data_IF_204384221819
#
_entry.id   IF_204384221819
#
_cell.length_a   1.000
_cell.length_b   1.000
_cell.length_c   1.000
_cell.angle_alpha   90.00
_cell.angle_beta   90.00
_cell.angle_gamma   90.00
#
_symmetry.space_group_name_H-M   'P 1'
#
loop_
_entity.id
_entity.type
_entity.pdbx_description
1 polymer ?
#
# COMPACT_ATOMS: atom_id res chain seq x y z
N UNK A 1 -1.83 14.20 7.44
CA UNK A 1 -1.07 13.66 6.52
C UNK A 1 -1.29 12.53 5.93
N UNK A 2 -1.36 11.95 4.90
CA UNK A 2 -1.98 10.76 4.16
C UNK A 2 -1.73 9.81 4.59
N UNK A 3 -2.35 8.97 4.60
CA UNK A 3 -2.45 7.62 5.00
C UNK A 3 -3.03 6.67 3.62
N UNK A 4 -1.93 5.93 3.01
CA UNK A 4 -1.52 5.14 1.50
C UNK A 4 -1.70 3.77 1.62
N UNK A 5 -2.73 3.13 0.95
CA UNK A 5 -2.62 1.39 1.39
C UNK A 5 -2.00 0.98 0.23
N UNK A 6 -1.55 -0.20 0.03
CA UNK A 6 -0.82 -1.04 -1.43
C UNK A 6 -1.89 -2.23 -0.48
N UNK A 7 -2.93 -2.64 -1.38
CA UNK A 7 -3.50 -3.74 -1.51
C UNK A 7 -3.97 -4.45 -2.81
N UNK A 8 -3.95 -5.60 -2.48
CA UNK A 8 -4.95 -6.53 -4.01
C UNK A 8 -5.80 -8.08 -3.10
N UNK A 9 -6.63 -7.93 -4.35
CA UNK A 9 -7.69 -9.16 -4.01
C UNK A 9 -7.14 -10.49 -4.38
N UNK A 10 -5.53 -10.15 -4.80
CA UNK A 10 -4.54 -11.62 -4.89
C UNK A 10 -3.15 -11.53 -4.10
N UNK A 11 -3.17 -12.49 -3.90
CA UNK A 11 -1.28 -13.08 -3.54
C UNK A 11 -0.60 -12.56 -4.72
N UNK A 12 0.80 -12.28 -4.42
CA UNK A 12 2.00 -12.74 -5.67
C UNK A 12 1.61 -11.31 -6.48
N UNK A 13 1.11 -10.17 -5.84
CA UNK A 13 0.91 -9.22 -7.19
C UNK A 13 1.86 -8.35 -6.77
N UNK A 14 3.61 -8.55 -5.97
CA UNK A 14 4.24 -7.20 -5.83
C UNK A 14 3.72 -6.19 -4.54
N UNK A 15 2.70 -6.40 -3.65
CA UNK A 15 2.27 -5.64 -2.98
C UNK A 15 3.55 -4.50 -2.19
N UNK A 16 4.23 -5.58 -1.31
CA UNK A 16 5.57 -5.28 -0.07
C UNK A 16 6.31 -4.64 -1.03
N UNK A 17 6.70 -5.65 -2.27
CA UNK A 17 8.09 -4.72 -3.16
C UNK A 17 7.01 -2.74 -3.20
N UNK A 18 5.79 -2.93 -3.65
CA UNK A 18 5.22 -1.86 -4.24
C UNK A 18 5.54 -0.79 -2.99
N UNK A 19 4.96 -1.20 -2.00
CA UNK A 19 4.82 -0.09 -0.47
C UNK A 19 5.82 0.38 -0.27
N UNK A 20 7.45 -0.91 -0.31
CA UNK A 20 8.78 -0.30 0.19
C UNK A 20 9.21 0.55 -0.84
N UNK A 21 9.03 0.42 -1.79
CA UNK A 21 9.44 1.28 -2.72
C UNK A 21 9.13 2.77 -3.31
N UNK A 22 7.61 2.36 -2.71
CA UNK A 22 7.12 3.92 -3.15
C UNK A 22 7.27 4.44 -1.67
N UNK A 23 7.10 4.28 -0.40
CA UNK A 23 7.85 4.66 0.65
C UNK A 23 9.10 5.54 0.80
N UNK A 24 9.98 4.55 -0.10
CA UNK A 24 11.71 5.31 -0.26
C UNK A 24 11.52 6.08 -1.37
N UNK A 25 10.66 5.88 -2.78
CA UNK A 25 10.72 6.86 -3.53
C UNK A 25 9.91 8.72 -2.96
N UNK A 26 9.27 7.83 -2.05
CA UNK A 26 8.37 9.42 -1.57
C UNK A 26 9.78 10.45 -0.66
N UNK A 27 10.43 9.49 -0.11
CA UNK A 27 11.68 9.59 0.52
C UNK A 27 12.39 11.13 -0.18
N UNK A 28 12.52 10.65 -1.50
CA UNK A 28 13.59 11.33 -2.37
C UNK A 28 12.59 12.07 -2.68
N UNK A 29 11.78 12.27 -2.41
CA UNK A 29 11.11 13.75 -3.06
C UNK A 29 10.74 14.79 -1.90
N UNK A 30 11.32 14.41 -0.64
CA UNK A 30 11.11 15.58 0.70
C UNK A 30 9.95 14.72 1.77
N UNK A 31 9.28 14.04 0.99
CA UNK A 31 8.21 13.29 2.24
C UNK A 31 8.82 12.30 3.02
N UNK A 32 8.37 12.37 4.26
CA UNK A 32 8.98 11.32 5.62
C UNK A 32 7.99 10.22 5.89
N UNK A 33 7.82 9.57 4.63
CA UNK A 33 6.33 8.28 5.22
C UNK A 33 6.83 7.30 5.91
N UNK A 34 6.32 7.06 7.04
CA UNK A 34 5.97 5.88 8.16
C UNK A 34 5.89 4.60 7.19
N UNK A 35 6.21 3.31 7.06
CA UNK A 35 5.52 1.99 6.63
C UNK A 35 5.51 1.48 8.19
N UNK A 36 4.19 0.62 7.70
CA UNK A 36 3.22 -0.40 8.18
C UNK A 36 2.93 -1.54 7.81
N UNK A 37 3.75 -2.66 8.25
CA UNK A 37 3.80 -3.55 8.13
C UNK A 37 2.65 -4.44 8.43
N UNK A 38 1.20 -4.48 7.93
CA UNK A 38 0.12 -5.24 8.21
C UNK A 38 -0.65 -6.87 7.82
N UNK A 39 0.69 -7.56 6.77
CA UNK A 39 0.77 -8.32 6.61
C UNK A 39 1.30 -9.28 7.55
N UNK A 40 0.39 -10.51 8.56
CA UNK A 40 0.87 -11.57 9.59
C UNK A 40 2.35 -12.48 8.79
N UNK A 41 2.62 -12.48 7.69
CA UNK A 41 3.92 -13.08 6.88
C UNK A 41 5.02 -11.75 7.17
N UNK A 42 4.83 -10.80 7.55
CA UNK A 42 5.87 -10.00 8.43
C UNK A 42 6.77 -9.35 7.31
N UNK A 43 6.32 -9.30 5.22
CA UNK A 43 7.13 -9.85 4.72
C UNK A 43 7.95 -8.30 4.29
N UNK A 44 6.81 -7.75 4.22
CA UNK A 44 7.91 -6.17 4.37
C UNK A 44 8.86 -5.72 5.42
N UNK A 45 8.87 -6.25 6.72
CA UNK A 45 10.13 -6.28 8.26
C UNK A 45 11.17 -7.36 7.30
N UNK A 46 10.91 -8.31 7.28
CA UNK A 46 12.09 -9.16 6.44
C UNK A 46 12.48 -8.56 5.56
N UNK A 47 11.81 -8.09 4.38
CA UNK A 47 12.67 -7.83 3.29
C UNK A 47 13.36 -6.25 3.69
N UNK A 48 12.73 -5.62 4.45
CA UNK A 48 13.45 -4.48 5.23
C UNK A 48 14.85 -4.70 5.71
N UNK A 49 15.39 -5.84 6.22
CA UNK A 49 16.39 -6.33 7.03
C UNK A 49 15.95 -6.46 8.04
N UNK A 50 14.91 -6.09 9.08
CA UNK A 50 14.54 -5.96 10.34
C UNK A 50 14.06 -7.36 11.05
N UNK A 51 14.53 -7.08 12.61
CA UNK A 51 14.16 -8.44 12.98
C UNK A 51 13.21 -8.02 14.17
N UNK A 52 12.53 -8.79 14.27
CA UNK A 52 11.13 -8.73 15.31
C UNK A 52 12.20 -8.51 16.82
N UNK A 53 11.56 -7.40 17.36
CA UNK A 53 12.45 -7.47 19.00
C UNK A 53 10.95 -6.83 19.62
N UNK A 54 10.04 -7.48 19.35
CA UNK A 54 8.57 -7.38 20.36
C UNK A 54 7.47 -6.25 20.01
N UNK A 55 8.26 -5.20 19.48
CA UNK A 55 7.56 -4.18 18.48
C UNK A 55 7.01 -4.42 16.97
N UNK A 56 5.57 -4.13 17.16
CA UNK A 56 4.40 -4.59 15.88
C UNK A 56 3.58 -3.85 15.64
N UNK A 57 3.03 -3.76 14.50
CA UNK A 57 1.73 -3.35 14.00
C UNK A 57 0.53 -3.77 14.54
N UNK A 58 0.56 -4.66 15.51
CA UNK A 58 -0.72 -4.96 16.22
C UNK A 58 -0.87 -3.78 17.71
N UNK A 59 0.34 -3.76 18.23
CA UNK A 59 0.46 -2.79 19.41
C UNK A 59 -0.26 -1.48 19.21
N UNK A 60 0.21 -0.99 17.71
CA UNK A 60 -0.57 0.56 17.62
C UNK A 60 -2.06 0.17 17.28
N UNK A 61 -2.66 -1.14 16.62
CA UNK A 61 -4.21 -1.30 16.45
C UNK A 61 -4.55 -1.21 17.57
N UNK A 62 -4.04 -2.11 18.57
CA UNK A 62 -4.54 -2.39 20.09
C UNK A 62 -4.54 -0.89 21.10
N UNK A 63 -3.24 -0.10 20.33
CA UNK A 63 -3.10 1.40 21.31
C UNK A 63 -2.35 0.65 22.78
N UNK A 64 -1.67 0.05 22.56
CA UNK A 64 -0.40 -0.24 23.60
C UNK A 64 0.81 0.40 23.44
N UNK A 65 1.23 1.08 22.25
CA UNK A 65 1.97 1.77 21.91
C UNK A 65 1.60 2.91 20.51
N UNK A 66 2.24 3.73 20.87
CA UNK A 66 2.64 4.82 19.49
C UNK A 66 3.36 4.63 17.99
N UNK A 67 3.10 5.13 17.20
CA UNK A 67 3.58 5.11 15.90
C UNK A 67 5.25 5.39 16.02
N UNK A 68 5.81 6.01 17.30
CA UNK A 68 7.32 6.87 17.71
C UNK A 68 7.90 5.59 18.02
N UNK A 69 7.47 4.94 18.97
CA UNK A 69 7.78 4.02 19.73
C UNK A 69 8.10 2.51 19.12
N UNK A 70 7.04 2.42 18.03
CA UNK A 70 7.14 1.34 18.04
C UNK A 70 8.19 1.49 15.93
N UNK A 71 8.32 2.00 15.89
CA UNK A 71 9.07 2.38 14.97
C UNK A 71 10.31 2.37 14.65
N UNK A 72 10.71 1.49 13.70
CA UNK A 72 12.36 0.66 13.58
C UNK A 72 12.94 1.67 12.55
N UNK A 73 14.27 1.77 11.99
CA UNK A 73 14.85 2.05 11.24
C UNK A 73 15.40 1.49 10.35
N UNK A 74 15.07 1.70 9.38
CA UNK A 74 15.75 0.10 7.86
C UNK A 74 17.10 0.61 8.17
N UNK A 75 17.57 -0.64 7.36
CA UNK A 75 18.79 -0.60 6.94
C UNK A 75 19.21 0.81 5.66
N UNK A 76 18.42 1.14 5.41
CA UNK A 76 18.21 2.27 4.16
C UNK A 76 17.77 3.53 4.27
N UNK A 77 17.52 3.42 5.36
CA UNK A 77 16.85 5.27 6.47
C UNK A 77 15.38 5.32 6.13
N UNK A 78 14.55 4.50 6.31
CA UNK A 78 13.45 4.06 6.16
C UNK A 78 12.74 4.05 8.17
N UNK A 79 11.02 4.83 8.28
CA UNK A 79 10.59 4.16 9.59
C UNK A 79 10.01 2.88 8.82
N UNK A 80 9.83 2.26 9.46
CA UNK A 80 9.42 1.29 9.55
C UNK A 80 8.52 0.49 10.70
N UNK A 81 7.13 0.39 11.40
CA UNK A 81 6.61 -0.70 12.08
C UNK A 81 6.33 -2.05 11.92
N UNK A 82 7.20 -3.01 12.14
CA UNK A 82 7.11 -4.36 11.78
C UNK A 82 5.92 -5.24 11.77
N UNK A 83 5.74 -5.89 11.00
CA UNK A 83 4.61 -6.53 11.08
C UNK A 83 4.77 -8.26 11.99
N UNK A 84 3.28 -8.48 12.33
CA UNK A 84 3.29 -9.85 13.07
C UNK A 84 2.22 -11.14 12.99
N UNK A 85 3.03 -12.05 12.90
CA UNK A 85 2.10 -13.38 12.76
C UNK A 85 0.46 -13.12 13.86
N UNK A 86 0.52 -12.31 14.74
CA UNK A 86 -0.90 -12.23 15.78
C UNK A 86 -1.89 -11.81 15.08
N UNK A 87 -1.59 -10.52 14.17
CA UNK A 87 -2.72 -10.05 13.22
C UNK A 87 -3.55 -11.05 12.81
N UNK A 88 -3.26 -12.57 12.75
CA UNK A 88 -4.28 -13.68 12.02
C UNK A 88 -5.34 -14.08 12.91
N UNK A 89 -4.96 -13.17 14.09
CA UNK A 89 -6.24 -14.43 15.47
C UNK A 89 -6.77 -12.69 16.03
N UNK A 90 -6.36 -12.24 15.83
CA UNK A 90 -6.77 -10.39 15.87
C UNK A 90 -8.03 -9.85 15.19
N UNK A 91 -8.49 -9.35 16.10
CA UNK A 91 -9.46 -8.04 15.54
C UNK A 91 -11.04 -8.87 14.66
N UNK A 92 -11.62 -10.16 15.46
CA UNK A 92 -12.59 -10.85 14.80
C UNK A 92 -13.90 -9.85 14.66
N UNK A 93 -13.71 -8.85 15.60
CA UNK A 93 -15.28 -8.35 15.24
C UNK A 93 -15.40 -6.91 14.76
N UNK A 94 -16.32 -6.43 14.49
CA UNK A 94 -16.91 -5.39 13.76
C UNK A 94 -16.28 -4.14 14.67
N UNK A 95 -16.46 -4.35 15.65
CA UNK A 95 -15.91 -3.23 16.90
C UNK A 95 -14.44 -3.09 16.72
N UNK A 96 -13.85 -4.11 16.67
CA UNK A 96 -11.99 -4.07 16.85
C UNK A 96 -11.77 -3.23 15.13
N UNK A 97 -12.73 -3.89 13.76
CA UNK A 97 -12.39 -3.21 12.76
C UNK A 97 -12.53 -1.69 12.97
N UNK A 98 -13.25 -1.26 13.19
CA UNK A 98 -13.98 0.30 12.78
C UNK A 98 -12.70 0.98 14.55
N UNK A 99 -12.39 0.56 15.73
CA UNK A 99 -11.68 1.38 16.42
C UNK A 99 -10.41 0.94 15.73
N UNK A 100 -9.67 -0.29 14.86
CA UNK A 100 -8.52 -0.09 14.36
C UNK A 100 -8.25 1.19 12.92
N UNK A 101 -9.37 1.14 12.50
CA UNK A 101 -9.78 2.06 11.04
C UNK A 101 -9.38 3.73 11.74
N UNK A 102 -10.23 4.27 12.80
CA UNK A 102 -10.00 5.07 13.84
C UNK A 102 -8.42 5.49 14.14
N UNK A 103 -8.06 4.62 14.53
CA UNK A 103 -6.37 4.63 15.44
C UNK A 103 -5.76 4.46 14.08
N UNK A 104 -5.65 4.24 12.84
CA UNK A 104 -4.66 4.51 12.03
C UNK A 104 -4.88 6.39 11.23
N UNK A 105 -6.29 6.47 11.07
CA UNK A 105 -6.64 7.64 10.72
C UNK A 105 -5.89 8.78 12.15
N UNK A 106 -6.26 8.56 13.32
CA UNK A 106 -5.32 9.39 14.27
C UNK A 106 -4.22 9.66 13.94
N UNK A 107 -3.39 8.31 13.38
CA UNK A 107 -1.81 8.46 13.26
C UNK A 107 -1.89 9.17 12.44
N UNK A 108 -2.41 9.09 11.16
CA UNK A 108 -2.85 9.97 9.67
C UNK A 108 -2.43 10.99 10.18
N UNK A 109 -3.39 11.75 11.29
CA UNK A 109 -3.16 13.07 11.54
C UNK A 109 -1.72 13.79 11.55
N UNK A 110 -0.70 12.90 12.05
CA UNK A 110 0.56 13.67 12.27
C UNK A 110 1.47 13.48 11.54
N UNK A 111 1.69 11.69 10.28
CA UNK A 111 2.57 11.59 9.37
C UNK A 111 1.77 10.62 8.73
N UNK A 112 2.64 11.16 7.54
CA UNK A 112 2.20 10.38 6.23
C UNK A 112 2.77 9.00 6.22
N UNK A 113 1.80 8.14 6.19
CA UNK A 113 1.66 6.36 6.47
C UNK A 113 1.51 5.88 5.33
N UNK A 114 2.36 4.41 4.98
CA UNK A 114 2.08 4.10 3.79
C UNK A 114 2.11 2.26 4.22
N UNK A 115 1.40 1.71 4.36
CA UNK A 115 0.52 0.58 4.62
C UNK A 115 0.88 -0.85 3.59
N UNK A 116 1.51 -1.10 4.34
CA UNK A 116 1.63 -2.84 3.25
C UNK A 116 0.50 -3.90 4.20
N UNK A 117 -0.26 -4.82 3.31
CA UNK A 117 -1.15 -5.53 3.79
C UNK A 117 -1.14 -6.74 3.16
N UNK A 118 -1.84 -7.78 3.94
CA UNK A 118 -2.07 -8.98 3.75
C UNK A 118 -2.37 -9.68 2.11
N UNK A 119 -2.22 -10.59 2.39
CA UNK A 119 -2.49 -11.20 0.84
C UNK A 119 -4.19 -11.79 0.88
N UNK A 120 -4.90 -10.85 -0.13
CA UNK A 120 -6.26 -10.61 0.00
C UNK A 120 -6.86 -9.65 0.66
N UNK A 121 -8.47 -9.72 1.01
CA UNK A 121 -8.63 -8.77 1.98
C UNK A 121 -9.47 -8.96 3.00
N UNK A 122 -9.74 -10.00 3.13
CA UNK A 122 -10.70 -10.63 4.53
C UNK A 122 -9.72 -10.33 5.89
N UNK A 123 -8.63 -9.97 6.06
CA UNK A 123 -8.35 -9.71 6.90
C UNK A 123 -8.73 -8.70 7.83
N UNK A 124 -8.70 -8.78 9.32
CA UNK A 124 -9.55 -7.24 9.91
C UNK A 124 -8.42 -6.28 10.22
N UNK A 125 -6.84 -6.56 10.34
CA UNK A 125 -6.32 -5.42 9.59
C UNK A 125 -5.79 -4.68 7.95
N UNK A 126 -6.42 -5.33 7.29
CA UNK A 126 -6.50 -4.61 6.04
C UNK A 126 -7.78 -4.05 5.87
N UNK A 127 -8.52 -4.87 6.31
CA UNK A 127 -10.04 -4.04 5.96
C UNK A 127 -10.06 -2.74 7.02
N UNK A 128 -9.88 -2.72 8.46
CA UNK A 128 -9.35 -1.33 8.53
C UNK A 128 -8.47 -0.49 8.00
N UNK A 129 -7.45 -0.75 7.72
CA UNK A 129 -6.47 0.07 6.69
C UNK A 129 -7.57 0.51 5.49
N UNK A 130 -8.05 -0.21 4.75
CA UNK A 130 -8.81 0.60 3.87
C UNK A 130 -10.05 1.24 3.97
N UNK A 131 -10.28 1.12 5.14
CA UNK A 131 -11.51 2.02 5.82
C UNK A 131 -10.86 3.15 5.98
N UNK A 132 -9.72 3.30 6.44
CA UNK A 132 -8.82 4.24 7.28
C UNK A 132 -8.36 5.05 5.85
N UNK A 133 -8.29 5.11 4.60
CA UNK A 133 -7.33 5.28 3.71
C UNK A 133 -7.93 6.69 3.20
N UNK A 134 -6.56 7.31 2.92
CA UNK A 134 -6.90 8.44 1.70
C UNK A 134 -6.62 8.14 0.23
N UNK A 135 -5.98 7.36 -0.09
CA UNK A 135 -5.49 6.21 -1.05
C UNK A 135 -5.25 5.54 -1.36
N UNK A 136 -5.46 4.35 -2.22
CA UNK A 136 -5.10 2.89 -2.48
C UNK A 136 -4.57 2.60 -3.70
N UNK A 137 -3.21 2.22 -3.37
CA UNK A 137 -2.43 1.59 -4.84
C UNK A 137 -2.70 0.20 -4.65
N UNK A 138 -3.37 0.15 -5.79
CA UNK A 138 -3.60 -1.67 -5.99
C UNK A 138 -2.44 -1.81 -7.19
N UNK A 139 -1.47 -2.58 -7.02
CA UNK A 139 -0.61 -3.48 -8.05
C UNK A 139 -1.40 -4.68 -8.72
N UNK A 140 -1.01 -4.77 -9.69
CA UNK A 140 -1.53 -5.81 -10.64
C UNK A 140 -0.73 -6.05 -11.86
N UNK A 141 -0.19 -7.12 -11.60
CA UNK A 141 0.70 -7.96 -12.82
C UNK A 141 0.42 -8.08 -13.96
N UNK A 142 0.94 -7.74 -15.13
CA UNK A 142 0.85 -7.17 -16.23
C UNK A 142 0.16 -8.49 -17.42
N UNK A 143 0.17 -9.69 -16.36
CA UNK A 143 -0.81 -10.42 -16.92
C UNK A 143 -2.34 -10.90 -17.36
N UNK A 144 -2.74 -11.23 -18.68
CA UNK A 144 -4.14 -10.86 -18.37
C UNK A 144 -5.19 -11.34 -17.73
N UNK A 145 -5.05 -12.79 -17.08
CA UNK A 145 -5.73 -13.53 -16.30
C UNK A 145 -5.49 -12.65 -14.58
N UNK A 146 -4.43 -11.76 -14.25
CA UNK A 146 -3.99 -11.47 -13.13
C UNK A 146 -4.61 -10.11 -13.31
N UNK A 147 -4.51 -9.33 -13.98
CA UNK A 147 -5.30 -7.86 -14.43
C UNK A 147 -6.83 -8.14 -13.75
N UNK A 148 -7.17 -9.06 -14.65
CA UNK A 148 -9.22 -9.14 -14.80
C UNK A 148 -9.29 -9.42 -13.25
N UNK A 149 -8.21 -9.69 -12.13
CA UNK A 149 -9.14 -10.55 -10.74
C UNK A 149 -8.26 -9.58 -9.67
N UNK A 150 -7.02 -8.62 -9.94
CA UNK A 150 -6.47 -7.87 -8.89
C UNK A 150 -7.19 -6.69 -7.90
N UNK A 151 -7.98 -6.01 -8.76
CA UNK A 151 -8.57 -5.00 -8.57
C UNK A 151 -10.20 -5.18 -8.16
N UNK A 152 -11.22 -6.19 -8.55
CA UNK A 152 -12.43 -6.09 -8.63
C UNK A 152 -12.84 -6.45 -7.20
N UNK A 153 -11.76 -7.32 -6.68
CA UNK A 153 -12.29 -7.63 -5.00
C UNK A 153 -12.06 -5.84 -4.32
N UNK A 154 -11.27 -4.99 -4.47
CA UNK A 154 -10.66 -4.29 -3.48
C UNK A 154 -11.73 -2.88 -4.08
N UNK A 155 -12.52 -2.76 -5.49
CA UNK A 155 -13.65 -2.47 -5.71
C UNK A 155 -15.36 -2.63 -4.84
N UNK A 156 -15.33 -3.93 -4.91
CA UNK A 156 -16.53 -4.43 -4.21
C UNK A 156 -16.06 -4.60 -2.57
N UNK A 157 -15.28 -4.47 -2.48
CA UNK A 157 -15.47 -4.11 -0.92
C UNK A 157 -15.52 -2.60 -0.56
N UNK A 158 -15.27 -1.83 -1.78
CA UNK A 158 -15.34 -0.88 -0.94
C UNK A 158 -16.60 -0.01 -1.16
N UNK A 159 -17.55 -1.11 -2.31
CA UNK A 159 -18.94 -0.51 -2.33
C UNK A 159 -19.63 -1.10 -1.36
N UNK A 160 -18.79 -2.55 -0.67
CA UNK A 160 -19.79 -3.04 0.72
C UNK A 160 -19.58 -1.80 1.87
N UNK A 161 -18.29 -1.21 2.12
CA UNK A 161 -18.04 -0.03 3.29
C UNK A 161 -19.08 0.81 2.94
N UNK A 162 -19.39 1.42 1.58
CA UNK A 162 -20.12 2.49 1.10
C UNK A 162 -21.78 1.78 1.12
N UNK A 163 -22.32 0.25 1.44
CA UNK A 163 -23.73 0.32 1.51
C UNK A 163 -23.39 0.43 2.97
N UNK A 164 -22.64 0.16 4.15
CA UNK A 164 -22.80 0.24 5.43
C UNK A 164 -23.14 1.62 5.50
N UNK A 165 -24.24 2.48 6.45
CA UNK A 165 -24.73 3.36 6.57
C UNK A 165 -23.42 3.75 7.89
N UNK A 166 -23.30 2.51 9.05
CA UNK A 166 -22.49 3.57 10.03
C UNK A 166 -21.17 3.61 9.59
N UNK A 167 -20.59 3.00 8.82
CA UNK A 167 -19.38 2.73 8.24
C UNK A 167 -19.22 4.33 7.46
N UNK A 168 -20.63 4.87 6.74
CA UNK A 168 -20.24 5.72 6.09
C UNK A 168 -20.69 7.32 6.67
N UNK A 169 -21.25 6.97 7.97
CA UNK A 169 -21.31 8.10 9.44
C UNK A 169 -20.16 8.68 9.59
N UNK A 170 -18.77 7.80 9.72
CA UNK A 170 -18.00 7.79 10.84
C UNK A 170 -16.62 7.81 9.58
N UNK A 171 -16.54 7.10 8.41
CA UNK A 171 -15.60 7.31 7.51
C UNK A 171 -15.32 8.05 5.73
N UNK A 172 -14.64 8.40 5.81
CA UNK A 172 -14.73 8.82 4.30
C UNK A 172 -14.41 8.11 3.26
N UNK A 173 -15.51 7.23 2.76
CA UNK A 173 -15.48 5.86 1.91
C UNK A 173 -14.90 6.04 0.59
N UNK A 174 -14.63 6.94 0.31
CA UNK A 174 -13.98 7.90 -1.23
C UNK A 174 -12.58 7.79 -0.96
N UNK A 175 -11.84 6.93 -1.27
CA UNK A 175 -10.22 7.17 -1.40
C UNK A 175 -10.06 7.23 -2.86
N UNK A 176 -8.58 7.82 -3.18
CA UNK A 176 -8.25 8.13 -4.41
C UNK A 176 -7.45 7.04 -4.76
N UNK A 177 -7.66 6.50 -6.05
CA UNK A 177 -6.90 4.94 -6.72
C UNK A 177 -6.43 5.25 -7.51
N UNK A 178 -5.26 4.13 -7.28
CA UNK A 178 -4.36 4.51 -8.14
C UNK A 178 -4.12 2.77 -8.38
N UNK A 179 -4.13 2.54 -9.87
CA UNK A 179 -4.05 1.41 -10.26
C UNK A 179 -2.13 1.35 -10.97
N UNK A 180 -1.67 0.42 -10.47
CA UNK A 180 0.33 0.11 -11.04
C UNK A 180 -0.21 -1.23 -11.90
N UNK A 181 0.45 -1.08 -13.10
CA UNK A 181 0.62 -2.01 -13.71
C UNK A 181 2.46 -3.03 -13.27
N UNK A 182 2.48 -3.89 -12.93
CA UNK A 182 3.95 -4.51 -12.47
C UNK A 182 4.53 -5.47 -13.23
N UNK A 183 5.51 -6.03 -13.29
CA UNK A 183 6.06 -6.77 -14.78
C UNK A 183 5.79 -6.93 -15.66
N UNK A 184 5.88 -5.35 -15.86
CA UNK A 184 5.19 -4.86 -17.32
C UNK A 184 6.22 -4.73 -18.22
N UNK A 185 5.59 -5.45 -19.99
CA UNK A 185 7.06 -5.32 -21.08
C UNK A 185 5.88 -4.79 -22.10
N UNK A 186 6.31 -3.54 -22.46
CA UNK A 186 5.59 -2.60 -23.36
C UNK A 186 6.06 -3.62 -24.86
N UNK A 187 6.83 -4.36 -25.15
CA UNK A 187 7.08 -5.13 -26.16
C UNK A 187 5.81 -6.12 -26.54
N UNK A 188 5.27 -6.30 -25.50
CA UNK A 188 4.04 -8.14 -25.55
C UNK A 188 2.72 -7.02 -25.87
N UNK A 189 1.91 -7.07 -27.01
CA UNK A 189 0.98 -6.42 -27.13
C UNK A 189 -0.33 -7.44 -26.22
N UNK A 190 -0.18 -8.43 -25.49
CA UNK A 190 -0.97 -9.19 -24.70
C UNK A 190 -1.75 -7.50 -23.62
N UNK A 191 -1.16 -6.52 -23.26
CA UNK A 191 -2.05 -6.00 -22.59
C UNK A 191 -2.87 -4.99 -23.11
N UNK A 192 -2.93 -4.36 -24.54
CA UNK A 192 -3.58 -3.72 -24.97
C UNK A 192 -4.53 -3.36 -24.78
N UNK A 193 -5.69 -4.53 -25.29
CA UNK A 193 -6.65 -4.79 -24.91
C UNK A 193 -7.53 -4.98 -23.56
N UNK A 194 -6.64 -4.82 -22.53
CA UNK A 194 -7.27 -5.33 -21.19
C UNK A 194 -6.54 -3.70 -20.52
N UNK A 195 -5.63 -3.23 -21.37
CA UNK A 195 -6.01 -1.47 -21.06
C UNK A 195 -7.07 -0.88 -21.08
N UNK A 196 -7.37 -1.01 -22.49
CA UNK A 196 -8.69 -0.16 -23.15
C UNK A 196 -10.09 -0.89 -22.64
N UNK A 197 -9.62 -1.96 -22.00
CA UNK A 197 -11.13 -2.36 -20.77
C UNK A 197 -10.80 -1.89 -19.96
N UNK A 198 -10.23 -1.54 -19.09
CA UNK A 198 -10.05 -0.83 -17.70
C UNK A 198 -10.30 0.29 -17.68
N UNK A 199 -9.41 1.15 -19.06
CA UNK A 199 -9.93 2.90 -19.38
C UNK A 199 -11.63 2.92 -19.50
N UNK A 200 -12.25 2.19 -19.61
CA UNK A 200 -13.67 2.01 -20.38
C UNK A 200 -14.39 1.85 -18.41
N UNK A 201 -13.61 1.26 -17.99
CA UNK A 201 -13.91 0.47 -16.76
C UNK A 201 -13.43 2.10 -15.71
N UNK A 202 -12.79 3.29 -16.17
CA UNK A 202 -12.78 4.10 -15.38
C UNK A 202 -11.13 4.21 -14.37
N UNK A 203 -10.78 3.19 -14.85
CA UNK A 203 -9.29 2.68 -14.53
C UNK A 203 -8.22 2.84 -15.02
N UNK A 204 -7.50 4.15 -14.76
CA UNK A 204 -6.32 4.82 -15.01
C UNK A 204 -4.82 4.15 -14.31
N UNK A 205 -4.16 3.92 -15.41
CA UNK A 205 -2.91 3.42 -14.83
C UNK A 205 -2.10 4.20 -14.78
N UNK A 206 -1.72 4.79 -12.94
CA UNK A 206 -1.00 5.49 -12.73
C UNK A 206 0.73 5.42 -12.71
N UNK A 207 1.32 3.89 -13.30
CA UNK A 207 2.49 3.81 -13.03
C UNK A 207 2.67 2.32 -13.74
N UNK A 208 3.65 2.28 -14.72
CA UNK A 208 4.00 1.12 -15.32
C UNK A 208 5.24 0.40 -14.91
N UNK A 209 5.74 -0.35 -13.97
CA UNK A 209 6.87 -0.65 -13.57
C UNK A 209 7.36 -2.29 -14.32
N UNK A 210 8.52 -2.35 -14.94
CA UNK A 210 9.24 -3.18 -15.36
C UNK A 210 9.52 -4.56 -14.79
N UNK A 211 9.49 -5.42 -15.31
CA UNK A 211 10.29 -6.71 -14.77
C UNK A 211 11.43 -6.92 -14.56
N UNK A 212 12.32 -7.09 -13.88
CA UNK A 212 14.14 -7.14 -13.37
C UNK A 212 14.57 -7.70 -12.26
N UNK A 213 15.67 -8.36 -12.51
CA UNK A 213 16.40 -9.30 -11.09
C UNK A 213 16.36 -7.89 -10.41
N UNK A 214 17.00 -7.00 -9.98
CA UNK A 214 16.87 -5.76 -9.56
C UNK A 214 16.17 -5.63 -8.34
N UNK A 215 14.59 -6.17 -8.47
CA UNK A 215 13.69 -5.86 -7.25
C UNK A 215 13.80 -7.31 -6.29
N UNK A 216 14.18 -8.07 -6.83
CA UNK A 216 14.74 -9.22 -5.95
C UNK A 216 16.07 -9.26 -4.91
N UNK A 217 17.03 -8.70 -5.99
CA UNK A 217 17.97 -8.70 -5.12
C UNK A 217 17.91 -7.59 -4.34
N UNK A 218 17.60 -6.41 -4.46
CA UNK A 218 17.04 -5.46 -3.60
C UNK A 218 16.54 -6.30 -2.21
N UNK A 219 15.26 -7.15 -2.15
CA UNK A 219 14.58 -7.80 -1.19
C UNK A 219 15.64 -8.23 -0.62
N UNK A 220 16.98 -9.38 -1.03
CA UNK A 220 17.85 -10.33 -0.77
C UNK A 220 18.62 -9.78 0.49
N UNK A 221 18.88 -7.89 -0.10
CA UNK A 221 19.98 -7.53 0.41
C UNK A 221 19.28 -6.31 1.68
N UNK A 222 18.52 -6.61 1.83
CA UNK A 222 17.57 -5.61 2.96
C UNK A 222 17.29 -4.08 2.68
N UNK A 223 17.45 -4.27 1.62
CA UNK A 223 16.93 -2.61 0.79
C UNK A 223 15.41 -2.11 0.10
N UNK A 224 15.15 -1.03 -0.01
CA UNK A 224 14.22 -0.75 -1.04
C UNK A 224 14.96 -0.99 -2.07
N UNK A 225 14.30 -1.08 -3.09
CA UNK A 225 15.32 -1.66 -5.12
C UNK A 225 15.24 0.32 -5.42
N UNK A 226 14.95 1.20 -4.57
CA UNK A 226 15.35 2.70 -5.01
C UNK A 226 16.70 2.77 -4.58
N UNK A 227 17.06 2.24 -3.41
CA UNK A 227 18.45 2.46 -2.72
C UNK A 227 19.10 1.44 -3.54
N UNK A 228 18.74 -0.01 -3.36
CA UNK A 228 19.87 -1.15 -4.10
C UNK A 228 20.52 -0.84 -5.16
N UNK A 229 19.28 -0.16 -6.19
CA UNK A 229 19.71 -0.16 -7.91
C UNK A 229 18.69 1.41 -8.33
N UNK A 230 19.11 2.18 -7.99
CA UNK A 230 18.83 3.54 -8.17
C UNK A 230 18.76 3.87 -9.69
N UNK A 231 19.60 3.28 -10.27
CA UNK A 231 19.42 3.71 -12.22
C UNK A 231 18.24 2.55 -12.68
N UNK A 232 18.13 1.57 -11.84
CA UNK A 232 17.29 0.19 -12.69
C UNK A 232 15.94 1.04 -13.30
N UNK A 233 15.68 0.22 -14.66
CA UNK A 233 14.11 0.59 -14.90
C UNK A 233 12.94 0.64 -14.14
N UNK A 234 12.94 -0.77 -12.64
CA UNK A 234 12.26 -1.16 -11.90
C UNK A 234 12.13 0.40 -10.56
N UNK A 235 13.26 1.16 -10.79
CA UNK A 235 13.00 1.89 -9.72
C UNK A 235 12.48 3.10 -10.30
N UNK A 236 13.17 3.28 -11.82
CA UNK A 236 12.38 4.33 -12.47
C UNK A 236 10.90 4.36 -11.95
N UNK A 237 9.84 3.16 -12.50
CA UNK A 237 8.88 2.94 -12.52
C UNK A 237 8.15 3.14 -11.30
N UNK A 238 8.72 3.08 -9.92
CA UNK A 238 8.14 3.40 -8.55
C UNK A 238 8.59 4.96 -8.40
N UNK A 239 9.31 5.23 -8.79
CA UNK A 239 9.24 6.67 -8.91
C UNK A 239 8.70 8.12 -9.17
N UNK A 240 8.27 6.98 -10.28
CA UNK A 240 6.96 7.41 -11.17
C UNK A 240 5.60 7.16 -10.50
N UNK A 241 5.54 5.98 -10.02
CA UNK A 241 4.37 6.08 -9.15
C UNK A 241 4.47 7.16 -8.06
N UNK A 242 5.44 7.58 -7.08
CA UNK A 242 5.44 8.40 -6.30
C UNK A 242 4.80 9.75 -6.67
N UNK A 243 5.68 10.29 -7.68
CA UNK A 243 4.71 11.47 -8.46
C UNK A 243 3.79 11.98 -9.35
N UNK A 244 3.15 10.78 -9.40
CA UNK A 244 1.33 10.33 -9.89
C UNK A 244 1.22 11.03 -8.46
N UNK A 245 1.26 10.24 -7.68
CA UNK A 245 0.40 10.54 -5.89
C UNK A 245 0.67 11.79 -5.64
N UNK A 246 1.67 12.04 -5.28
CA UNK A 246 1.35 13.62 -4.57
C UNK A 246 1.03 14.52 -6.15
N UNK A 247 1.16 14.20 -7.36
CA UNK A 247 0.50 15.34 -8.35
C UNK A 247 -1.46 15.35 -7.99
N UNK A 248 -1.84 13.69 -7.69
CA UNK A 248 -3.19 13.64 -7.62
C UNK A 248 -3.65 14.34 -6.13
N UNK A 249 -2.40 13.98 -5.02
CA UNK A 249 -2.88 15.10 -3.89
C UNK A 249 -2.86 16.33 -3.99
N UNK A 250 -2.03 16.82 -4.59
CA UNK A 250 -2.22 18.30 -4.93
C UNK A 250 -3.33 18.43 -5.81
N UNK A 251 -3.66 18.14 -6.91
CA UNK A 251 -5.14 18.38 -7.70
C UNK A 251 -6.19 18.54 -6.80
N UNK A 252 -6.49 17.44 -6.11
CA UNK A 252 -7.77 17.37 -4.98
C UNK A 252 -7.77 18.03 -3.70
N UNK A 253 -6.21 18.67 -3.38
CA UNK A 253 -6.34 20.24 -2.48
C UNK A 253 -6.96 21.31 -3.06
N UNK A 254 -6.84 21.45 -3.95
CA UNK A 254 -6.80 22.80 -5.09
C UNK A 254 -8.31 22.41 -5.18
N UNK A 255 -9.16 21.71 -5.60
CA UNK A 255 -10.25 21.14 -6.00
C UNK A 255 -11.48 21.51 -4.94
N UNK A 256 -10.72 21.14 -3.57
CA UNK A 256 -11.81 21.26 -2.25
C UNK A 256 -11.72 22.80 -1.53
N UNK A 257 -10.37 23.32 -1.94
CA UNK A 257 -10.34 25.19 -1.93
C UNK A 257 -10.80 26.40 -2.66
N UNK A 258 -11.42 25.68 -3.91
CA UNK A 258 -12.40 26.48 -5.03
C UNK A 258 -13.73 25.83 -5.15
#
# INVERSE_FOLDING_TARGET
MPLIVVASGKGGVTKTTTAYALAAALRELDEQPVLLDLDPGASLTENAGLIADGRHALDLLEGHSDIDRLAAMTPDGLSLIPGTGDLLGAGASDEHLVAWADRLRAVALSRFVVVDTAQGLGLAATRAALLAADYIVVPMQAEPAVIKRSYPDVLALLRLFRSDLTLRARFPLNPGLLFILTKYNGRLGLTRHELDKLAREGVQIAAYVPSGVAAAEACLSGQSVITYAPHSPVAQGYRALARTLLATMNAQKVAVQG
#
